data_IF_609689087006
#
_entry.id   IF_609689087006
#
_cell.length_a   1.000
_cell.length_b   1.000
_cell.length_c   1.000
_cell.angle_alpha   90.00
_cell.angle_beta   90.00
_cell.angle_gamma   90.00
#
_symmetry.space_group_name_H-M   'P 1'
#
loop_
_entity.id
_entity.type
_entity.pdbx_description
1 polymer ?
#
# COMPACT_ATOMS: atom_id res chain seq x y z
N UNK A 1 10.57 -9.97 13.75
CA UNK A 1 9.04 -8.84 13.69
C UNK A 1 7.95 -9.61 13.25
N UNK A 2 6.84 -9.02 13.47
CA UNK A 2 5.79 -9.77 12.83
C UNK A 2 5.95 -9.47 11.09
N UNK A 3 6.06 -8.24 10.63
CA UNK A 3 6.28 -7.04 9.50
C UNK A 3 7.41 -8.06 8.36
N UNK A 4 8.32 -8.89 9.20
CA UNK A 4 9.39 -9.71 8.77
C UNK A 4 8.94 -11.06 8.16
N UNK A 5 7.43 -11.36 8.24
CA UNK A 5 6.57 -12.61 7.90
C UNK A 5 5.94 -12.13 7.11
N UNK A 6 5.84 -11.14 7.28
CA UNK A 6 4.37 -10.47 5.57
C UNK A 6 5.31 -11.04 4.34
N UNK A 7 4.50 -11.48 3.29
CA UNK A 7 5.45 -11.32 1.84
C UNK A 7 3.89 -11.42 1.09
N UNK A 8 2.83 -11.22 1.85
CA UNK A 8 1.96 -11.35 1.08
C UNK A 8 0.42 -10.53 1.85
N UNK A 9 -0.62 -9.95 1.27
CA UNK A 9 -1.91 -10.19 1.81
C UNK A 9 -2.24 -11.21 2.38
N UNK A 10 -2.14 -11.87 1.72
CA UNK A 10 -3.07 -13.28 2.80
C UNK A 10 -2.24 -13.42 4.16
N UNK A 11 -1.16 -13.22 4.18
CA UNK A 11 0.01 -13.19 5.39
C UNK A 11 -0.83 -12.48 6.53
N UNK A 12 -1.29 -11.19 5.94
CA UNK A 12 -2.06 -9.78 7.40
C UNK A 12 -3.36 -10.85 7.59
N UNK A 13 -3.78 -11.25 6.88
CA UNK A 13 -5.62 -11.87 6.67
C UNK A 13 -5.59 -12.91 8.00
N UNK A 14 -4.42 -13.72 8.19
CA UNK A 14 -4.10 -14.48 9.30
C UNK A 14 -3.72 -14.13 10.47
N UNK A 15 -3.25 -12.57 10.64
CA UNK A 15 -2.63 -12.15 11.83
C UNK A 15 -4.33 -12.33 12.91
N UNK A 16 -3.88 -12.49 13.82
CA UNK A 16 -5.04 -11.89 15.35
C UNK A 16 -4.95 -10.38 15.26
N UNK A 17 -5.88 -9.99 16.24
CA UNK A 17 -6.37 -8.89 16.31
C UNK A 17 -4.71 -8.30 17.05
N UNK A 18 -4.12 -8.86 17.92
CA UNK A 18 -3.13 -8.55 18.62
C UNK A 18 -1.64 -8.38 17.85
N UNK A 19 -1.71 -8.91 17.06
CA UNK A 19 -0.82 -8.92 16.13
C UNK A 19 -0.94 -8.12 14.78
N UNK A 20 -1.97 -7.74 14.25
CA UNK A 20 -2.54 -7.04 13.41
C UNK A 20 -2.23 -5.42 14.09
N UNK A 21 -2.39 -5.46 15.23
CA UNK A 21 -2.17 -4.26 16.48
C UNK A 21 -0.33 -3.78 16.41
N UNK A 22 -0.11 -4.81 16.74
CA UNK A 22 1.81 -4.79 16.43
C UNK A 22 2.41 -4.97 15.17
N UNK A 23 1.36 -5.48 14.38
CA UNK A 23 2.11 -5.24 12.65
C UNK A 23 2.14 -3.89 12.18
N UNK A 24 0.92 -2.89 13.08
CA UNK A 24 0.70 -1.45 12.72
C UNK A 24 1.63 -0.56 13.62
N UNK A 25 2.45 -0.99 14.52
CA UNK A 25 3.49 -0.78 15.00
C UNK A 25 4.23 -0.58 14.56
N UNK A 26 5.15 -1.68 13.71
CA UNK A 26 6.24 -2.03 13.17
C UNK A 26 6.08 -1.83 12.12
N UNK A 27 4.75 -1.10 11.49
CA UNK A 27 4.73 -0.75 10.36
C UNK A 27 5.40 1.03 10.23
N UNK A 28 5.05 1.33 11.47
CA UNK A 28 4.92 3.06 11.47
C UNK A 28 7.08 3.12 11.70
N UNK A 29 7.16 2.02 12.69
CA UNK A 29 8.98 2.25 12.47
C UNK A 29 9.32 2.19 11.57
N UNK A 30 9.19 1.09 10.48
CA UNK A 30 9.62 0.76 9.73
C UNK A 30 9.56 1.97 8.15
N UNK A 31 8.48 2.65 8.04
CA UNK A 31 8.39 3.60 7.84
C UNK A 31 9.20 5.25 7.68
N UNK A 32 9.52 5.40 9.68
CA UNK A 32 10.25 6.30 10.06
C UNK A 32 11.75 5.92 9.10
N UNK A 33 12.03 4.37 9.30
CA UNK A 33 13.45 4.41 8.92
C UNK A 33 13.57 4.50 7.67
N UNK A 34 13.10 3.89 6.80
CA UNK A 34 13.20 3.41 5.25
C UNK A 34 12.98 5.07 4.42
N UNK A 35 12.18 5.69 5.03
CA UNK A 35 11.83 7.04 4.39
C UNK A 35 12.63 8.02 4.95
N UNK A 36 13.67 8.03 6.28
CA UNK A 36 14.47 9.11 6.49
C UNK A 36 15.77 8.67 5.52
N UNK A 37 15.97 7.73 4.95
CA UNK A 37 16.92 7.29 4.19
C UNK A 37 16.59 7.88 2.68
N UNK A 38 15.76 7.60 2.46
CA UNK A 38 15.28 7.83 0.75
C UNK A 38 14.54 9.11 0.24
N UNK A 39 13.95 9.50 1.80
CA UNK A 39 12.79 10.54 1.51
C UNK A 39 11.85 10.57 1.03
N UNK A 40 10.71 10.51 0.45
CA UNK A 40 9.19 10.75 0.45
C UNK A 40 8.34 11.21 1.06
N UNK A 41 6.69 10.55 1.17
CA UNK A 41 5.70 10.59 1.98
C UNK A 41 5.68 10.21 2.84
N UNK A 42 6.21 10.95 4.00
CA UNK A 42 6.12 10.29 5.42
C UNK A 42 4.44 10.34 6.38
N UNK A 43 4.17 11.45 6.59
CA UNK A 43 2.95 12.15 7.46
C UNK A 43 1.88 11.05 6.65
N UNK A 44 1.79 11.55 5.60
CA UNK A 44 0.29 10.88 4.95
C UNK A 44 0.38 9.88 5.01
N UNK A 45 1.47 8.71 4.81
CA UNK A 45 1.72 7.32 5.20
C UNK A 45 1.36 6.94 6.79
N UNK A 46 2.34 7.66 7.38
CA UNK A 46 1.78 7.37 9.03
C UNK A 46 0.02 7.13 9.40
N UNK A 47 -0.62 8.64 8.84
CA UNK A 47 -1.71 8.63 9.24
C UNK A 47 -2.87 7.69 8.42
N UNK A 48 -2.13 6.54 7.99
CA UNK A 48 -3.48 5.56 7.25
C UNK A 48 -2.60 4.08 7.45
N UNK A 49 -2.06 3.80 8.30
CA UNK A 49 -1.64 2.44 8.50
C UNK A 49 -2.57 1.25 8.91
N UNK A 50 -3.53 1.99 10.15
CA UNK A 50 -4.74 1.02 10.43
C UNK A 50 -5.41 0.55 9.22
N UNK A 51 -5.94 1.95 8.35
CA UNK A 51 -6.89 1.54 7.26
C UNK A 51 -6.31 0.81 6.45
N UNK A 52 -4.84 0.62 5.93
CA UNK A 52 -4.30 -0.30 5.33
C UNK A 52 -4.43 -1.91 5.25
N UNK A 53 -3.78 -2.06 6.90
CA UNK A 53 -3.78 -3.04 7.39
C UNK A 53 -5.15 -3.55 7.31
N UNK A 54 -6.52 -3.00 7.62
CA UNK A 54 -7.46 -3.10 7.96
C UNK A 54 -8.39 -3.79 6.54
N UNK A 55 -8.00 -2.73 5.16
CA UNK A 55 -8.29 -3.14 3.92
C UNK A 55 -7.57 -4.67 3.37
N UNK A 56 -6.21 -4.24 3.99
CA UNK A 56 -5.69 -5.82 3.31
C UNK A 56 -6.10 -7.22 4.27
N UNK A 57 -6.66 -6.85 5.26
CA UNK A 57 -7.45 -8.12 6.09
C UNK A 57 -8.86 -8.59 5.47
N UNK A 58 -9.80 -7.39 4.83
CA UNK A 58 -10.77 -7.42 4.66
C UNK A 58 -11.09 -8.10 2.68
N UNK A 59 -10.02 -7.25 2.19
CA UNK A 59 -10.44 -6.94 0.59
C UNK A 59 -9.12 -7.80 0.00
N UNK A 60 -9.14 -8.68 -0.77
CA UNK A 60 -7.85 -8.94 -2.08
C UNK A 60 -7.91 -8.26 -3.13
N UNK A 61 -7.05 -7.18 -3.01
CA UNK A 61 -6.91 -6.15 -3.39
C UNK A 61 -5.91 -7.02 -5.38
N UNK A 62 -5.67 -8.15 -5.58
CA UNK A 62 -5.32 -8.65 -6.68
C UNK A 62 -6.77 -8.91 -7.40
N UNK A 63 -7.92 -9.00 -6.74
CA UNK A 63 -9.22 -9.08 -7.77
C UNK A 63 -10.02 -7.38 -7.41
N UNK A 64 -9.75 -7.28 -6.31
CA UNK A 64 -10.77 -5.94 -5.58
C UNK A 64 -9.74 -4.95 -5.90
N UNK A 65 -10.74 -3.61 -6.30
CA UNK A 65 -10.25 -3.02 -6.88
C UNK A 65 -9.86 -1.50 -6.07
N UNK A 66 -8.73 -1.32 -5.31
CA UNK A 66 -7.89 -0.52 -4.45
C UNK A 66 -7.69 0.86 -4.66
N UNK A 67 -8.62 1.62 -4.98
CA UNK A 67 -8.25 3.02 -5.82
C UNK A 67 -8.00 4.56 -4.46
N UNK A 68 -6.57 4.54 -4.75
CA UNK A 68 -6.30 5.89 -3.45
C UNK A 68 -6.07 6.97 -4.65
N UNK A 69 -6.86 8.10 -3.97
CA UNK A 69 -5.93 9.32 -4.63
C UNK A 69 -4.69 9.78 -4.31
N UNK A 70 -4.54 11.00 -5.47
CA UNK A 70 -2.81 11.13 -5.03
C UNK A 70 -1.89 9.77 -5.28
N UNK A 71 -2.54 9.05 -4.41
CA UNK A 71 -1.68 7.54 -4.26
C UNK A 71 -0.54 7.80 -3.29
N UNK A 72 0.32 9.13 -2.91
CA UNK A 72 0.94 9.43 -2.08
C UNK A 72 1.07 8.76 -0.58
N UNK A 73 0.03 8.34 0.02
CA UNK A 73 0.03 6.89 1.04
C UNK A 73 -0.61 5.99 0.75
N UNK A 74 0.56 5.35 -0.21
CA UNK A 74 0.34 4.04 -0.29
C UNK A 74 1.74 2.98 -0.07
N UNK A 75 2.59 3.85 0.87
CA UNK A 75 3.70 2.84 1.22
C UNK A 75 3.61 1.78 2.07
N UNK A 76 2.58 1.60 2.97
CA UNK A 76 2.05 0.78 3.64
C UNK A 76 1.26 -0.21 2.97
N UNK A 77 0.88 -0.18 1.54
CA UNK A 77 -0.09 -0.94 1.07
C UNK A 77 0.81 -1.49 0.13
N UNK A 78 2.09 -1.15 -0.25
CA UNK A 78 3.06 -1.66 -0.95
C UNK A 78 4.00 -2.32 -0.05
N UNK A 79 4.56 -2.37 0.74
CA UNK A 79 5.00 -3.54 1.71
C UNK A 79 4.33 -4.66 2.38
N UNK A 80 3.00 -4.26 2.19
CA UNK A 80 1.80 -6.01 2.67
C UNK A 80 1.45 -6.69 1.35
N UNK A 81 2.18 -5.40 0.28
CA UNK A 81 1.79 -6.52 -1.00
C UNK A 81 3.43 -7.09 -2.06
N UNK A 82 4.28 -7.93 -1.05
CA UNK A 82 5.07 -8.39 -1.44
C UNK A 82 6.27 -7.41 -1.75
N UNK A 83 6.54 -5.95 -1.13
CA UNK A 83 7.47 -4.86 -1.96
C UNK A 83 8.22 -4.24 -1.06
N UNK A 84 8.15 -4.87 0.12
CA UNK A 84 8.85 -4.09 1.51
C UNK A 84 10.31 -4.13 1.55
N UNK A 85 10.91 -5.16 0.59
CA UNK A 85 12.73 -5.20 0.52
C UNK A 85 12.76 -4.21 -0.64
N UNK A 86 11.37 -3.55 -1.14
CA UNK A 86 12.21 -2.70 -2.83
C UNK A 86 12.67 -1.44 -2.06
N UNK A 87 11.91 -1.00 -0.22
CA UNK A 87 12.11 0.30 -0.20
C UNK A 87 13.35 1.10 -0.19
N UNK A 88 14.70 0.32 -0.26
CA UNK A 88 15.59 1.02 0.00
C UNK A 88 15.90 1.83 -1.53
N UNK A 89 14.93 1.13 -2.27
CA UNK A 89 15.43 1.92 -3.84
C UNK A 89 14.39 2.89 -4.02
N UNK A 90 13.01 3.46 -3.15
CA UNK A 90 12.02 4.37 -3.04
C UNK A 90 12.10 5.82 -3.45
N UNK A 91 11.21 5.87 -4.80
CA UNK A 91 11.51 7.09 -5.89
C UNK A 91 12.63 7.15 -5.97
N UNK A 92 13.86 6.15 -6.14
CA UNK A 92 14.98 6.32 -6.66
C UNK A 92 14.83 5.94 -8.93
N UNK A 93 15.86 6.31 -9.23
CA UNK A 93 15.65 6.19 -10.78
C UNK A 93 16.08 4.64 -10.90
N UNK A 94 14.89 4.14 -11.82
CA UNK A 94 14.73 2.43 -11.70
C UNK A 94 13.89 1.68 -10.23
N UNK A 95 13.65 2.61 -9.20
CA UNK A 95 13.25 1.76 -8.36
C UNK A 95 11.82 1.67 -7.75
N UNK A 96 11.60 1.61 -6.90
CA UNK A 96 10.00 1.80 -6.19
C UNK A 96 9.56 2.81 -6.42
N UNK A 97 8.19 3.24 -7.03
CA UNK A 97 7.30 4.19 -7.15
C UNK A 97 7.04 5.06 -5.83
N UNK A 98 6.78 6.24 -5.97
CA UNK A 98 6.22 6.92 -5.00
C UNK A 98 4.77 6.65 -5.09
N UNK A 99 4.17 6.20 -5.79
CA UNK A 99 2.52 6.01 -6.07
C UNK A 99 2.35 4.57 -6.81
N UNK A 100 0.70 4.56 -6.55
CA UNK A 100 0.45 3.27 -7.47
C UNK A 100 0.89 3.05 -9.00
N UNK A 101 1.27 2.04 -8.93
CA UNK A 101 1.27 1.74 -10.51
C UNK A 101 1.13 0.24 -10.90
N UNK A 102 0.23 0.04 -11.95
CA UNK A 102 -0.30 -1.11 -12.25
C UNK A 102 0.49 -2.12 -13.36
N UNK A 103 1.93 -1.76 -13.12
CA UNK A 103 2.80 -2.14 -14.39
C UNK A 103 4.33 -2.32 -13.21
N UNK A 104 3.86 -1.75 -11.92
CA UNK A 104 5.09 -1.97 -10.96
C UNK A 104 4.32 -3.64 -9.71
N UNK A 105 2.78 -3.38 -9.58
CA UNK A 105 2.42 -4.15 -8.64
C UNK A 105 0.47 -4.87 -9.58
N UNK A 106 0.09 -5.78 -9.33
CA UNK A 106 -1.22 -6.02 -9.76
C UNK A 106 -2.16 -5.39 -8.79
N UNK A 107 -1.44 -5.23 -7.32
CA UNK A 107 -2.00 -4.67 -6.24
C UNK A 107 -2.79 -3.04 -6.70
N UNK A 108 -1.95 -2.54 -7.75
CA UNK A 108 -1.94 -1.14 -7.87
C UNK A 108 -2.88 -0.76 -9.10
N UNK A 109 -4.72 -0.95 -8.26
CA UNK A 109 -5.57 -0.94 -9.49
C UNK A 109 -5.16 0.46 -10.78
N UNK A 110 -4.70 1.39 -10.83
CA UNK A 110 -4.62 2.18 -11.48
C UNK A 110 -3.64 2.82 -11.36
N UNK A 111 -2.83 4.17 -12.50
CA UNK A 111 -1.50 4.61 -12.16
C UNK A 111 -2.26 6.19 -11.66
N UNK A 112 -2.12 6.43 -10.18
CA UNK A 112 -1.88 7.47 -9.23
C UNK A 112 -1.05 8.80 -9.93
N UNK A 113 -1.02 9.80 -9.16
CA UNK A 113 -0.16 11.02 -9.13
C UNK A 113 -1.14 12.12 -8.90
N UNK A 114 -1.86 12.78 -10.13
CA UNK A 114 -2.63 13.92 -9.78
C UNK A 114 -3.60 14.08 -8.85
N UNK A 115 -3.99 14.50 -8.10
CA UNK A 115 -5.10 14.41 -7.23
C UNK A 115 -6.58 14.55 -7.85
N UNK A 116 -7.73 14.07 -6.99
CA UNK A 116 -9.24 14.12 -7.53
C UNK A 116 -9.53 12.99 -8.70
N UNK A 117 -8.79 12.49 -9.01
CA UNK A 117 -9.22 11.25 -10.36
C UNK A 117 -10.04 9.84 -9.63
N UNK A 118 -9.68 10.02 -8.05
CA UNK A 118 -10.10 8.31 -7.73
C UNK A 118 -11.44 8.09 -7.69
N UNK A 119 -12.99 9.23 -7.60
CA UNK A 119 -13.62 8.51 -7.81
C UNK A 119 -14.00 8.34 -9.40
N UNK A 120 -14.04 8.95 -10.65
CA UNK A 120 -14.08 9.11 -11.71
C UNK A 120 -13.46 7.58 -12.09
N UNK A 121 -12.18 7.26 -11.78
CA UNK A 121 -11.84 5.79 -12.10
C UNK A 121 -12.45 5.28 -11.23
N UNK A 122 -12.56 5.14 -9.95
CA UNK A 122 -13.63 3.77 -9.55
C UNK A 122 -15.03 3.69 -9.76
N UNK A 123 -15.54 4.54 -10.15
CA UNK A 123 -16.63 4.48 -10.98
C UNK A 123 -17.02 3.64 -12.75
N UNK A 124 -15.53 4.02 -12.90
CA UNK A 124 -14.80 3.82 -14.91
C UNK A 124 -15.14 1.62 -14.24
N UNK A 125 -14.34 1.53 -13.35
CA UNK A 125 -13.63 0.21 -12.54
C UNK A 125 -15.31 -0.50 -12.39
N UNK A 126 -15.65 0.12 -11.61
CA UNK A 126 -17.49 -0.51 -11.03
C UNK A 126 -18.00 -0.95 -12.36
N UNK A 127 -17.97 0.01 -13.14
CA UNK A 127 -19.23 -0.16 -14.68
C UNK A 127 -18.58 -1.15 -15.16
N UNK A 128 -17.30 -1.26 -15.43
CA UNK A 128 -16.58 -2.71 -16.43
C UNK A 128 -16.47 -3.84 -15.82
N UNK A 129 -17.13 -4.14 -14.01
CA UNK A 129 -17.26 -5.11 -13.43
C UNK A 129 -18.78 -5.54 -13.89
N UNK A 130 -19.57 -5.03 -14.15
CA UNK A 130 -21.02 -4.99 -14.13
C UNK A 130 -21.34 -5.37 -15.97
N UNK A 131 -20.55 -5.37 -16.85
CA UNK A 131 -20.60 -5.80 -18.24
C UNK A 131 -20.28 -6.90 -18.52
#
# INVERSE_FOLDING_TARGET
MILETINSPADVKRLSEEDAARLCQELRRFLVEQVSRTGGHLASNLGVVELTVAIHRVYDTASDRLVLDVGHQCYVHKALTGRRELFGTLRQFGGLSGFPKPYESVHDAFMAGHASDSVSVALGMARARTL
#
